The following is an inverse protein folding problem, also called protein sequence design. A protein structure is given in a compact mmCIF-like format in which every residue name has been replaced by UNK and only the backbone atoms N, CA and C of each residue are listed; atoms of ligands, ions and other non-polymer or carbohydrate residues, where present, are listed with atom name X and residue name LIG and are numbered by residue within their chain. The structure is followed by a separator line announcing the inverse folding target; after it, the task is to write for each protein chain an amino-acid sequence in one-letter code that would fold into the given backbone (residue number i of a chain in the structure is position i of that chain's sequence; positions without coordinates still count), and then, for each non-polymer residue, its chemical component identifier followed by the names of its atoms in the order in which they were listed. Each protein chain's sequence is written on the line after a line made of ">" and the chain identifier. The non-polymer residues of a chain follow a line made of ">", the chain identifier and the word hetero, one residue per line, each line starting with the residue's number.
data_IF_449505675283
#
_entry.id   IF_449505675283
#
_cell.length_a   1.000
_cell.length_b   1.000
_cell.length_c   1.000
_cell.angle_alpha   90.00
_cell.angle_beta   90.00
_cell.angle_gamma   90.00
#
_symmetry.space_group_name_H-M   'P 1'
#
loop_
_entity.id
_entity.type
_entity.pdbx_description
1 polymer ?
#
# COMPACT_ATOMS: atom_id res chain seq x y z
N UNK A 1 26.34 4.17 4.80
CA UNK A 1 25.92 3.57 6.00
C UNK A 1 27.40 2.78 6.67
N UNK A 2 28.03 3.80 8.31
CA UNK A 2 28.63 3.08 8.71
C UNK A 2 28.81 2.32 9.50
N UNK A 3 29.67 0.98 8.96
CA UNK A 3 29.68 -0.29 9.33
C UNK A 3 29.63 -0.41 10.93
N UNK A 4 29.20 -0.86 11.75
CA UNK A 4 29.29 -1.09 13.22
C UNK A 4 31.32 -1.54 13.48
N UNK A 5 31.18 -0.96 14.67
CA UNK A 5 33.01 -1.21 14.86
C UNK A 5 32.40 -3.48 15.18
N UNK A 6 33.60 -4.15 14.39
CA UNK A 6 33.44 -5.57 14.75
C UNK A 6 33.88 -5.73 16.14
N UNK A 7 33.01 -6.19 16.90
CA UNK A 7 33.41 -6.71 18.07
C UNK A 7 33.81 -7.97 18.61
N UNK A 8 35.05 -8.67 18.41
CA UNK A 8 35.13 -9.93 18.82
C UNK A 8 35.57 -10.23 20.45
N UNK A 9 34.35 -11.17 20.78
CA UNK A 9 35.14 -12.01 22.18
C UNK A 9 35.50 -13.33 21.78
N UNK A 10 36.78 -13.57 22.24
CA UNK A 10 37.31 -14.36 22.38
C UNK A 10 37.35 -15.34 24.00
N UNK A 11 36.95 -16.08 23.67
CA UNK A 11 36.75 -17.39 24.98
C UNK A 11 37.71 -18.13 24.90
N UNK A 12 38.42 -18.42 25.93
CA UNK A 12 39.15 -19.55 26.15
C UNK A 12 39.47 -20.15 27.44
N UNK A 13 38.07 -20.63 27.53
CA UNK A 13 38.03 -21.40 28.89
C UNK A 13 38.15 -23.34 28.47
N UNK A 14 38.21 -23.14 27.11
CA UNK A 14 38.00 -24.93 26.54
C UNK A 14 39.69 -24.85 26.31
N UNK A 15 40.99 -24.14 27.10
CA UNK A 15 42.26 -24.13 26.49
C UNK A 15 42.55 -25.10 27.89
N UNK A 16 43.61 -26.57 26.90
CA UNK A 16 44.37 -27.15 27.95
C UNK A 16 45.84 -27.07 27.70
N UNK A 17 46.62 -27.09 28.52
CA UNK A 17 48.08 -26.80 28.07
C UNK A 17 48.48 -28.32 28.86
N UNK A 18 49.18 -29.03 27.48
CA UNK A 18 50.22 -29.64 27.25
C UNK A 18 51.21 -29.88 26.86
N UNK A 19 52.75 -30.59 27.44
CA UNK A 19 53.76 -30.50 26.82
C UNK A 19 54.23 -31.28 25.67
N UNK A 20 52.79 -30.59 24.50
CA UNK A 20 53.08 -31.00 23.57
C UNK A 20 52.64 -29.86 21.81
N UNK A 21 53.28 -30.40 21.10
CA UNK A 21 52.70 -29.33 19.72
C UNK A 21 51.04 -28.36 19.90
N UNK A 22 51.63 -27.20 20.16
CA UNK A 22 50.24 -26.21 19.94
C UNK A 22 49.24 -26.40 18.87
N UNK A 23 48.35 -26.90 18.95
CA UNK A 23 47.07 -26.57 17.66
C UNK A 23 46.11 -26.17 18.59
N UNK A 24 45.42 -25.26 17.70
CA UNK A 24 44.35 -24.23 17.96
C UNK A 24 43.34 -24.55 17.06
N UNK A 25 41.99 -25.13 17.22
CA UNK A 25 40.76 -24.90 16.67
C UNK A 25 39.68 -23.81 17.26
N UNK A 26 39.36 -23.47 15.93
CA UNK A 26 37.60 -23.13 15.96
C UNK A 26 36.64 -23.78 16.69
N UNK A 27 36.10 -23.51 18.03
CA UNK A 27 34.73 -24.17 17.82
C UNK A 27 33.44 -24.12 17.50
N UNK A 28 33.02 -22.83 17.61
CA UNK A 28 31.96 -22.34 16.95
C UNK A 28 31.98 -20.73 16.68
N UNK A 29 31.56 -20.30 16.12
CA UNK A 29 31.49 -18.35 15.66
C UNK A 29 29.55 -18.31 15.57
N UNK A 30 30.12 -17.28 16.17
CA UNK A 30 28.21 -17.16 15.73
C UNK A 30 28.20 -15.72 15.04
N UNK A 31 29.11 -15.37 14.47
CA UNK A 31 28.96 -14.36 12.98
C UNK A 31 29.02 -14.90 11.70
N UNK A 32 27.94 -13.97 10.65
CA UNK A 32 27.73 -14.11 9.62
C UNK A 32 28.64 -13.22 8.85
N UNK A 33 28.80 -14.11 7.65
CA UNK A 33 29.35 -13.20 6.45
C UNK A 33 27.93 -11.68 5.94
N UNK A 34 28.69 -11.04 5.34
CA UNK A 34 28.15 -10.00 4.99
C UNK A 34 26.71 -10.37 3.48
N UNK A 35 25.58 -10.09 3.76
CA UNK A 35 24.72 -11.07 3.13
C UNK A 35 24.16 -9.55 2.36
N UNK A 36 23.57 -9.85 0.89
CA UNK A 36 22.61 -9.19 0.04
C UNK A 36 21.22 -9.47 0.41
N UNK A 37 20.75 -8.51 -0.20
CA UNK A 37 19.19 -9.16 -0.42
C UNK A 37 18.96 -9.72 -1.11
N UNK A 38 18.32 -10.51 -1.33
CA UNK A 38 18.26 -11.87 -2.32
C UNK A 38 16.34 -11.90 -2.91
N UNK A 39 15.61 -11.95 -2.14
CA UNK A 39 14.04 -11.80 -2.00
C UNK A 39 13.61 -11.76 -0.60
N UNK A 40 12.20 -10.87 -1.03
CA UNK A 40 11.29 -10.56 0.10
C UNK A 40 10.24 -11.45 -0.08
N UNK A 41 9.27 -11.24 1.20
CA UNK A 41 8.08 -11.46 0.96
C UNK A 41 7.74 -11.07 2.31
N UNK A 42 5.72 -10.51 2.04
CA UNK A 42 4.83 -10.09 2.75
C UNK A 42 4.24 -11.01 3.24
N UNK A 43 4.16 -11.26 5.25
CA UNK A 43 3.22 -12.10 5.38
C UNK A 43 1.36 -11.70 5.79
N UNK A 44 0.47 -12.00 6.08
CA UNK A 44 -0.67 -11.57 6.38
C UNK A 44 -0.60 -11.00 7.68
N UNK A 45 0.42 -10.22 8.44
CA UNK A 45 0.45 -9.17 9.33
C UNK A 45 1.16 -8.12 8.98
N UNK A 46 1.46 -7.95 7.57
CA UNK A 46 2.03 -6.90 7.02
C UNK A 46 3.56 -6.59 7.31
N UNK A 47 4.07 -7.90 7.68
CA UNK A 47 5.78 -7.71 8.04
C UNK A 47 5.96 -8.26 6.64
N UNK A 48 7.30 -7.19 6.50
CA UNK A 48 7.85 -7.89 5.08
C UNK A 48 8.91 -8.32 5.70
N UNK A 49 9.60 -9.80 4.74
CA UNK A 49 10.42 -10.76 5.28
C UNK A 49 11.53 -10.55 4.29
N UNK A 50 12.59 -10.23 4.88
CA UNK A 50 13.97 -10.30 3.83
C UNK A 50 14.47 -11.50 3.85
N UNK A 51 14.60 -11.99 3.03
CA UNK A 51 15.92 -13.17 2.75
C UNK A 51 17.16 -12.75 2.30
N UNK A 52 18.04 -13.14 2.89
CA UNK A 52 19.67 -12.81 2.34
C UNK A 52 20.66 -13.82 1.87
N UNK A 53 21.22 -13.27 0.80
CA UNK A 53 22.67 -14.52 0.63
C UNK A 53 22.83 -15.12 1.49
N UNK A 54 23.51 -14.82 2.50
CA UNK A 54 24.03 -14.99 4.21
C UNK A 54 23.05 -16.54 4.67
N UNK A 55 21.50 -16.74 3.96
CA UNK A 55 20.83 -17.64 4.56
C UNK A 55 20.05 -17.01 5.46
N UNK A 56 20.21 -15.60 6.26
CA UNK A 56 19.48 -14.65 7.11
C UNK A 56 18.32 -14.10 6.55
N UNK A 57 17.19 -15.04 7.45
CA UNK A 57 15.85 -13.85 7.36
C UNK A 57 15.73 -12.80 8.31
N UNK A 58 15.60 -11.58 8.12
CA UNK A 58 15.15 -10.73 8.64
C UNK A 58 14.00 -9.70 8.29
N UNK A 59 13.17 -9.38 9.71
CA UNK A 59 11.83 -8.22 9.22
C UNK A 59 12.37 -7.03 9.13
N UNK A 60 12.51 -6.40 8.04
CA UNK A 60 12.82 -5.44 6.92
C UNK A 60 11.80 -4.27 7.38
N UNK A 61 10.69 -4.18 7.45
CA UNK A 61 9.24 -3.11 7.90
C UNK A 61 7.87 -3.68 8.24
N UNK A 62 7.16 -3.16 8.46
CA UNK A 62 5.85 -3.53 8.64
C UNK A 62 4.83 -2.52 7.87
N UNK A 63 4.07 -2.98 7.15
CA UNK A 63 2.75 -2.18 6.70
C UNK A 63 1.43 -1.71 7.73
N UNK A 64 1.79 -0.56 7.79
CA UNK A 64 0.58 0.02 8.88
C UNK A 64 -0.78 0.38 8.28
N UNK A 65 -2.06 -0.21 8.46
CA UNK A 65 -3.40 -0.24 7.89
C UNK A 65 -4.11 1.18 8.83
N UNK A 66 -4.59 1.82 8.10
CA UNK A 66 -5.06 3.37 8.80
C UNK A 66 -6.76 3.22 8.38
N UNK A 67 -7.26 3.33 9.68
CA UNK A 67 -8.71 3.19 9.94
C UNK A 67 -9.65 4.52 10.11
N UNK A 68 -10.45 5.05 9.29
CA UNK A 68 -11.15 6.08 9.81
C UNK A 68 -12.58 6.51 10.65
N UNK A 69 -12.77 7.35 11.02
CA UNK A 69 -14.40 7.22 11.66
C UNK A 69 -15.34 7.16 10.82
N UNK A 70 -15.14 7.91 9.63
CA UNK A 70 -16.03 8.39 8.15
C UNK A 70 -14.91 8.34 7.27
N UNK A 71 -14.76 7.09 6.55
CA UNK A 71 -14.20 7.28 5.09
C UNK A 71 -14.68 7.97 4.22
N UNK A 72 -15.93 8.07 4.25
CA UNK A 72 -16.61 8.93 2.73
C UNK A 72 -16.39 10.30 3.57
N UNK A 73 -15.91 10.72 4.52
CA UNK A 73 -15.36 12.07 4.18
C UNK A 73 -13.97 12.53 3.71
N UNK A 74 -12.78 11.41 3.40
CA UNK A 74 -11.54 11.29 2.96
C UNK A 74 -11.69 12.39 1.37
N UNK A 75 -10.80 13.14 1.26
CA UNK A 75 -10.94 13.99 0.25
C UNK A 75 -9.36 12.80 -0.86
N UNK A 76 -9.79 12.73 -2.35
CA UNK A 76 -9.50 12.24 -2.67
C UNK A 76 -8.58 12.89 -3.91
N UNK A 77 -6.84 12.66 -3.80
CA UNK A 77 -5.90 13.60 -4.39
C UNK A 77 -5.22 12.98 -5.76
N UNK A 78 -6.15 11.57 -5.76
CA UNK A 78 -5.36 11.17 -7.33
C UNK A 78 -4.64 10.25 -7.13
N UNK A 79 -4.39 9.17 -8.50
CA UNK A 79 -3.72 7.92 -7.89
C UNK A 79 -4.18 6.91 -7.34
N UNK A 80 -5.40 6.81 -6.63
CA UNK A 80 -5.99 6.06 -5.61
C UNK A 80 -5.47 6.38 -3.94
N UNK A 81 -5.03 7.84 -3.94
CA UNK A 81 -4.71 8.22 -2.98
C UNK A 81 -5.57 9.15 -1.88
N UNK A 82 -6.03 9.14 -1.01
CA UNK A 82 -6.89 10.07 0.19
C UNK A 82 -5.91 10.43 1.09
N UNK A 83 -6.55 12.14 1.21
CA UNK A 83 -6.21 12.76 2.75
C UNK A 83 -7.12 12.93 3.40
N UNK A 84 -6.71 12.77 4.74
CA UNK A 84 -8.04 12.77 6.13
C UNK A 84 -8.62 14.46 6.20
N UNK A 85 -9.60 14.68 6.23
CA UNK A 85 -10.29 15.84 6.13
C UNK A 85 -10.76 16.04 7.73
N UNK A 86 -11.79 17.08 8.56
CA UNK A 86 -11.95 17.37 9.67
C UNK A 86 -13.66 16.50 9.48
N UNK A 87 -14.11 16.21 8.11
CA UNK A 87 -15.30 15.22 8.70
C UNK A 87 -14.97 13.83 8.23
N UNK A 88 -13.58 13.29 8.36
CA UNK A 88 -12.73 12.05 8.50
C UNK A 88 -12.84 11.27 9.43
N UNK A 89 -12.41 12.37 10.87
CA UNK A 89 -11.70 11.98 11.47
C UNK A 89 -10.04 11.91 11.55
N UNK A 90 -9.51 12.12 12.76
CA UNK A 90 -8.33 11.38 12.67
C UNK A 90 -7.65 10.07 12.02
N UNK A 91 -6.75 9.85 11.42
CA UNK A 91 -6.32 8.52 10.72
C UNK A 91 -5.79 7.50 12.61
N UNK A 92 -6.38 6.37 12.64
CA UNK A 92 -6.40 5.52 13.71
C UNK A 92 -5.17 4.44 12.93
N UNK A 93 -3.99 4.23 13.32
CA UNK A 93 -2.79 3.62 12.07
C UNK A 93 -2.55 2.25 13.46
N UNK A 94 -2.77 1.57 12.52
CA UNK A 94 -2.51 -0.24 14.10
C UNK A 94 -1.72 -0.99 12.65
N UNK A 95 -1.11 -2.26 12.85
CA UNK A 95 -0.56 -3.15 12.10
C UNK A 95 -1.66 -3.78 11.76
N UNK A 96 -1.35 -4.58 10.91
CA UNK A 96 -2.50 -5.29 10.14
C UNK A 96 -2.40 -6.55 11.03
N UNK A 97 -3.49 -7.40 10.93
CA UNK A 97 -4.46 -8.56 12.36
C UNK A 97 -4.29 -8.38 13.17
N UNK A 98 -4.43 -6.91 14.09
CA UNK A 98 -5.34 -5.86 15.03
C UNK A 98 -6.19 -6.34 15.12
N UNK A 99 -7.45 -6.22 16.06
CA UNK A 99 -8.70 -6.07 16.97
C UNK A 99 -9.25 -4.79 16.40
N UNK A 100 -10.16 -5.17 15.20
CA UNK A 100 -10.71 -4.13 13.99
C UNK A 100 -9.97 -3.82 13.06
N UNK A 101 -8.86 -4.50 12.33
CA UNK A 101 -8.18 -4.28 11.50
C UNK A 101 -8.24 -5.76 10.63
N UNK A 102 -8.11 -5.74 9.32
CA UNK A 102 -7.82 -6.81 8.41
C UNK A 102 -6.71 -7.32 8.37
N UNK A 103 -6.64 -7.99 7.69
CA UNK A 103 -5.28 -9.15 7.47
C UNK A 103 -5.22 -8.55 5.73
N UNK A 104 -3.78 -8.86 5.35
CA UNK A 104 -3.17 -8.55 4.17
C UNK A 104 -3.05 -10.09 3.65
N UNK A 105 -3.79 -9.51 1.79
CA UNK A 105 -3.43 -10.80 1.52
C UNK A 105 -2.48 -10.69 0.60
N UNK A 106 -1.10 -11.14 1.19
CA UNK A 106 0.09 -10.85 -0.16
C UNK A 106 -0.15 -11.56 -1.00
N UNK A 107 0.80 -11.33 -2.54
CA UNK A 107 0.83 -11.62 -3.64
C UNK A 107 -0.41 -11.56 -4.37
N UNK A 108 -1.36 -10.33 -3.76
CA UNK A 108 -2.71 -10.39 -4.58
C UNK A 108 -2.70 -8.78 -4.99
N UNK A 109 -3.16 -8.75 -5.94
CA UNK A 109 -4.33 -7.41 -6.26
C UNK A 109 -5.34 -6.68 -6.43
N UNK A 110 -5.70 -5.94 -5.76
CA UNK A 110 -6.82 -5.52 -5.53
C UNK A 110 -7.72 -5.34 -6.77
N UNK A 111 -9.37 -5.98 -7.36
CA UNK A 111 -9.88 -5.57 -8.48
C UNK A 111 -10.87 -4.62 -8.38
N UNK A 112 -10.93 -3.75 -9.93
CA UNK A 112 -12.18 -2.90 -9.55
C UNK A 112 -13.24 -3.82 -9.52
N UNK A 113 -13.74 -2.82 -7.99
CA UNK A 113 -15.39 -3.22 -8.19
C UNK A 113 -16.63 -2.45 -9.01
N UNK A 114 -16.15 -1.94 -9.67
CA UNK A 114 -16.72 -0.76 -10.98
C UNK A 114 -17.48 -1.81 -11.63
N UNK A 115 -18.56 -1.64 -12.48
CA UNK A 115 -19.26 -2.73 -13.25
C UNK A 115 -19.60 -1.41 -14.54
N UNK A 116 -19.02 -1.91 -15.39
CA UNK A 116 -19.30 -1.13 -17.14
C UNK A 116 -20.00 -1.03 -17.19
N UNK A 117 -20.83 -1.88 -16.95
CA UNK A 117 -22.10 -1.50 -17.49
C UNK A 117 -23.63 -0.53 -17.15
N UNK A 118 -23.40 -0.49 -15.71
CA UNK A 118 -24.22 0.18 -14.89
C UNK A 118 -23.08 1.66 -15.21
N UNK A 119 -22.30 2.21 -14.97
CA UNK A 119 -21.32 3.35 -15.93
C UNK A 119 -21.79 3.63 -17.17
N UNK A 120 -21.73 2.79 -18.38
CA UNK A 120 -22.57 2.91 -19.72
C UNK A 120 -23.93 3.47 -19.55
N UNK A 121 -24.44 2.90 -18.48
CA UNK A 121 -25.80 2.98 -18.72
C UNK A 121 -26.53 4.22 -18.18
N UNK A 122 -25.55 5.07 -17.00
CA UNK A 122 -25.69 6.32 -16.53
C UNK A 122 -25.14 7.19 -17.45
N UNK A 123 -24.39 7.00 -18.60
CA UNK A 123 -23.87 7.68 -19.58
C UNK A 123 -24.36 7.98 -20.29
N UNK A 124 -25.04 6.96 -20.92
CA UNK A 124 -26.46 7.00 -22.03
C UNK A 124 -27.46 8.00 -21.49
N UNK A 125 -27.67 7.73 -20.31
CA UNK A 125 -28.71 8.57 -19.52
C UNK A 125 -28.78 9.57 -19.30
N UNK A 126 -27.70 10.20 -19.13
CA UNK A 126 -27.36 11.68 -18.68
C UNK A 126 -26.65 12.01 -20.26
N UNK A 127 -26.63 11.47 -21.48
CA UNK A 127 -26.12 12.03 -22.67
C UNK A 127 -27.86 12.36 -22.95
N UNK A 128 -28.43 11.27 -22.85
CA UNK A 128 -29.84 11.24 -23.71
C UNK A 128 -30.51 12.47 -23.01
N UNK A 129 -30.51 12.64 -21.33
CA UNK A 129 -31.01 14.02 -21.02
C UNK A 129 -30.61 15.51 -21.07
N UNK A 130 -29.31 15.13 -21.54
CA UNK A 130 -29.02 16.69 -22.12
C UNK A 130 -29.19 17.38 -23.53
N UNK A 131 -29.24 15.91 -24.67
CA UNK A 131 -29.63 15.95 -25.54
C UNK A 131 -31.52 16.35 -25.68
N UNK A 132 -32.10 16.14 -24.45
CA UNK A 132 -33.42 16.70 -24.56
C UNK A 132 -33.65 17.99 -24.05
N UNK A 133 -32.72 18.41 -23.11
CA UNK A 133 -33.19 19.77 -22.76
C UNK A 133 -32.12 21.10 -23.96
N UNK A 134 -31.26 20.34 -24.42
CA UNK A 134 -30.89 21.32 -25.85
C UNK A 134 -31.85 21.13 -26.48
N UNK A 135 -32.77 20.08 -27.37
CA UNK A 135 -33.94 20.20 -27.85
C UNK A 135 -35.16 21.46 -27.60
N UNK A 136 -35.30 20.85 -26.23
CA UNK A 136 -36.30 22.19 -25.44
C UNK A 136 -35.95 23.65 -25.83
N UNK A 137 -34.49 23.76 -25.97
CA UNK A 137 -34.04 25.06 -26.05
C UNK A 137 -34.45 25.47 -27.48
N UNK A 138 -33.59 24.60 -28.36
CA UNK A 138 -33.87 24.72 -29.80
C UNK A 138 -35.23 24.94 -30.14
N UNK A 139 -36.12 24.36 -29.63
CA UNK A 139 -37.69 24.75 -30.05
C UNK A 139 -38.06 25.94 -29.48
N UNK A 140 -38.19 26.75 -28.41
CA UNK A 140 -37.62 27.14 -27.50
C UNK A 140 -37.56 28.80 -28.33
N UNK A 141 -36.54 28.65 -29.10
CA UNK A 141 -36.00 29.85 -29.98
C UNK A 141 -36.73 29.73 -31.23
N UNK A 142 -37.09 28.11 -32.04
CA UNK A 142 -37.88 28.41 -33.29
C UNK A 142 -39.14 29.34 -32.59
N UNK A 143 -40.02 29.06 -31.59
CA UNK A 143 -41.33 29.66 -31.24
C UNK A 143 -41.23 31.11 -30.96
N UNK A 144 -40.17 31.38 -30.78
CA UNK A 144 -39.82 32.50 -30.39
C UNK A 144 -39.26 33.81 -31.49
N UNK A 145 -38.89 33.32 -32.80
CA UNK A 145 -38.74 33.36 -33.92
C UNK A 145 -40.25 33.49 -34.86
N UNK A 146 -41.02 32.44 -34.70
CA UNK A 146 -41.90 32.46 -35.47
C UNK A 146 -43.06 33.54 -34.69
N UNK A 147 -42.93 33.87 -33.38
CA UNK A 147 -43.63 34.73 -32.94
C UNK A 147 -43.52 36.06 -33.48
N UNK A 148 -41.93 36.59 -33.56
CA UNK A 148 -41.34 38.44 -34.10
C UNK A 148 -41.82 37.69 -35.37
N UNK A 149 -41.43 36.67 -36.27
CA UNK A 149 -42.36 37.07 -37.59
C UNK A 149 -43.77 36.88 -37.73
N UNK A 150 -44.74 36.80 -37.03
CA UNK A 150 -45.90 36.98 -36.65
C UNK A 150 -46.51 38.96 -36.81
N UNK A 151 -45.73 39.37 -35.65
CA UNK A 151 -45.59 40.83 -35.66
C UNK A 151 -45.09 41.69 -36.62
N UNK A 152 -45.02 41.21 -37.86
CA UNK A 152 -44.58 41.90 -38.98
C UNK A 152 -45.91 41.80 -40.01
#
# INVERSE_FOLDING_TARGET
>A
ASANPLRIVLDFSQFTQYADTFTGKFLSQDGYQNGALESYAIDQNGIIVGSFSNGLTRNLGQIALARFTNPAGLERIGSTMFIETPNSGTAQIEAAGQPGYGTISPSSLEMSNVDLSEEFTEMIITQRGFQANSRIITSSDEMLQELVNLKR
#
